data_IF_649159672916
#
_entry.id   IF_649159672916
#
_cell.length_a   1.000
_cell.length_b   1.000
_cell.length_c   1.000
_cell.angle_alpha   90.00
_cell.angle_beta   90.00
_cell.angle_gamma   90.00
#
_symmetry.space_group_name_H-M   'P 1'
#
loop_
_entity.id
_entity.type
_entity.pdbx_description
1 polymer ?
2 polymer ?
3 non-polymer ?
4 water ?
#
# COMPACT_ATOMS: atom_id res chain seq x y z
N UNK A 4 -21.47 19.15 -15.33
CA UNK A 4 -21.68 17.77 -14.87
C UNK A 4 -23.13 17.35 -15.03
N UNK A 5 -23.35 16.10 -15.44
CA UNK A 5 -24.66 15.69 -15.93
C UNK A 5 -25.00 14.29 -15.45
N UNK A 6 -26.28 13.98 -15.53
CA UNK A 6 -26.82 12.67 -15.20
C UNK A 6 -27.20 12.00 -16.52
N UNK A 7 -26.23 11.36 -17.14
CA UNK A 7 -26.42 10.63 -18.39
C UNK A 7 -25.93 9.20 -18.19
N UNK A 8 -26.22 8.32 -19.15
CA UNK A 8 -25.81 6.91 -18.97
C UNK A 8 -24.31 6.73 -18.87
N UNK A 9 -23.50 7.68 -19.36
CA UNK A 9 -22.07 7.64 -19.11
C UNK A 9 -21.77 7.69 -17.62
N UNK A 10 -22.23 8.77 -16.95
CA UNK A 10 -21.92 8.93 -15.53
C UNK A 10 -22.50 7.79 -14.71
N UNK A 11 -23.67 7.29 -15.08
CA UNK A 11 -24.23 6.13 -14.39
C UNK A 11 -23.26 4.96 -14.43
N UNK A 12 -22.54 4.81 -15.55
CA UNK A 12 -21.57 3.73 -15.64
C UNK A 12 -20.35 4.04 -14.76
N UNK A 13 -19.82 5.25 -14.86
CA UNK A 13 -18.81 5.72 -13.93
C UNK A 13 -19.16 5.33 -12.48
N UNK A 14 -20.39 5.64 -12.04
CA UNK A 14 -20.76 5.31 -10.66
C UNK A 14 -20.84 3.81 -10.45
N UNK A 15 -21.37 3.08 -11.42
CA UNK A 15 -21.37 1.62 -11.29
C UNK A 15 -19.94 1.09 -11.19
N UNK A 16 -19.03 1.63 -11.99
CA UNK A 16 -17.62 1.27 -11.88
C UNK A 16 -17.08 1.57 -10.49
N UNK A 17 -17.41 2.76 -9.96
CA UNK A 17 -16.93 3.11 -8.63
C UNK A 17 -17.44 2.12 -7.58
N UNK A 18 -18.71 1.73 -7.66
CA UNK A 18 -19.21 0.78 -6.66
C UNK A 18 -18.48 -0.55 -6.78
N UNK A 19 -18.25 -1.00 -8.01
CA UNK A 19 -17.58 -2.28 -8.21
C UNK A 19 -16.18 -2.29 -7.61
N UNK A 20 -15.38 -1.26 -7.91
CA UNK A 20 -14.03 -1.17 -7.35
C UNK A 20 -14.09 -1.12 -5.83
N UNK A 21 -15.00 -0.31 -5.28
CA UNK A 21 -15.18 -0.26 -3.85
C UNK A 21 -15.53 -1.62 -3.28
N UNK A 22 -16.59 -2.24 -3.81
CA UNK A 22 -16.99 -3.54 -3.29
C UNK A 22 -15.81 -4.49 -3.30
N UNK A 23 -15.04 -4.50 -4.39
CA UNK A 23 -13.89 -5.40 -4.49
C UNK A 23 -12.77 -4.98 -3.55
N UNK A 24 -12.56 -3.66 -3.44
CA UNK A 24 -11.54 -3.12 -2.55
C UNK A 24 -11.78 -3.56 -1.11
N UNK A 25 -13.03 -3.42 -0.64
CA UNK A 25 -13.40 -3.88 0.69
C UNK A 25 -12.98 -5.34 0.90
N UNK A 26 -13.33 -6.22 -0.04
CA UNK A 26 -13.06 -7.62 0.24
C UNK A 26 -11.63 -8.04 -0.06
N UNK A 27 -10.85 -7.20 -0.75
CA UNK A 27 -9.45 -7.52 -1.06
C UNK A 27 -8.47 -7.12 0.06
N UNK A 28 -8.74 -6.04 0.79
CA UNK A 28 -7.80 -5.72 1.84
C UNK A 28 -8.43 -5.86 3.21
N UNK A 29 -7.65 -6.26 4.21
CA UNK A 29 -8.22 -6.51 5.52
C UNK A 29 -8.77 -5.25 6.17
N UNK A 30 -7.89 -4.29 6.41
CA UNK A 30 -8.16 -3.15 7.28
C UNK A 30 -8.46 -1.92 6.43
N UNK A 31 -9.73 -1.60 6.29
CA UNK A 31 -10.12 -0.41 5.53
C UNK A 31 -9.72 0.86 6.29
N UNK A 32 -9.70 1.98 5.57
CA UNK A 32 -9.44 3.24 6.26
C UNK A 32 -10.51 3.55 7.29
N UNK A 33 -11.77 3.22 7.00
CA UNK A 33 -12.84 3.53 7.95
C UNK A 33 -12.60 2.83 9.28
N UNK A 34 -12.27 1.53 9.23
CA UNK A 34 -11.98 0.82 10.47
C UNK A 34 -10.74 1.39 11.15
N UNK A 35 -9.72 1.72 10.36
CA UNK A 35 -8.47 2.19 10.93
C UNK A 35 -8.67 3.47 11.72
N UNK A 36 -9.39 4.43 11.14
CA UNK A 36 -9.67 5.66 11.87
C UNK A 36 -10.44 5.36 13.15
N UNK A 37 -11.45 4.50 13.07
CA UNK A 37 -12.19 4.10 14.25
C UNK A 37 -11.24 3.57 15.32
N UNK A 38 -10.43 2.57 14.96
CA UNK A 38 -9.44 2.06 15.90
C UNK A 38 -8.59 3.21 16.42
N UNK A 39 -8.14 4.07 15.51
CA UNK A 39 -7.17 5.09 15.87
C UNK A 39 -7.73 6.08 16.88
N UNK A 40 -9.05 6.17 17.02
CA UNK A 40 -9.68 7.16 17.90
C UNK A 40 -10.48 6.52 19.03
N UNK A 41 -10.27 5.22 19.29
CA UNK A 41 -10.97 4.51 20.34
C UNK A 41 -12.41 4.15 20.05
N UNK A 42 -12.97 4.64 18.95
CA UNK A 42 -14.38 4.44 18.59
C UNK A 42 -14.56 3.05 18.00
N UNK A 43 -14.49 2.03 18.85
CA UNK A 43 -14.59 0.68 18.34
C UNK A 43 -14.92 -0.26 19.48
N UNK A 44 -15.73 -1.27 19.18
CA UNK A 44 -15.93 -2.37 20.12
C UNK A 44 -14.72 -3.29 20.17
N UNK A 45 -13.88 -3.27 19.13
CA UNK A 45 -12.61 -4.00 19.17
C UNK A 45 -11.82 -3.60 20.40
N UNK A 46 -11.04 -4.55 20.92
CA UNK A 46 -10.31 -4.37 22.17
C UNK A 46 -9.65 -3.00 22.21
N UNK A 47 -8.48 -2.91 21.61
CA UNK A 47 -7.66 -1.72 21.53
C UNK A 47 -6.24 -2.18 21.25
N UNK A 48 -5.59 -1.63 20.23
CA UNK A 48 -4.24 -2.10 19.87
C UNK A 48 -3.28 -1.96 21.05
N UNK A 49 -2.42 -2.97 21.18
CA UNK A 49 -1.30 -2.89 22.11
C UNK A 49 -0.27 -1.89 21.60
N UNK A 50 0.09 -0.92 22.44
CA UNK A 50 0.97 0.17 22.03
C UNK A 50 2.41 -0.20 22.28
N UNK A 51 3.24 -0.07 21.27
CA UNK A 51 4.68 -0.27 21.37
C UNK A 51 5.34 1.08 21.16
N UNK A 52 5.98 1.57 22.22
CA UNK A 52 6.56 2.91 22.25
C UNK A 52 7.98 2.92 22.82
N UNK A 53 8.48 1.79 23.32
CA UNK A 53 9.85 1.65 23.79
C UNK A 53 10.19 0.17 23.69
N UNK A 54 11.47 -0.14 23.95
CA UNK A 54 11.94 -1.53 23.92
C UNK A 54 11.12 -2.42 24.86
N UNK A 55 10.87 -1.97 26.08
CA UNK A 55 10.11 -2.81 27.01
C UNK A 55 8.75 -3.15 26.43
N UNK A 56 8.06 -2.18 25.84
CA UNK A 56 6.76 -2.46 25.28
C UNK A 56 6.87 -3.32 24.03
N UNK A 57 7.95 -3.18 23.27
CA UNK A 57 8.11 -4.06 22.11
C UNK A 57 8.17 -5.50 22.56
N UNK A 58 9.00 -5.80 23.56
CA UNK A 58 9.09 -7.17 24.07
C UNK A 58 7.75 -7.64 24.60
N UNK A 59 7.12 -6.84 25.48
CA UNK A 59 5.80 -7.21 25.95
C UNK A 59 4.83 -7.42 24.79
N UNK A 60 5.04 -6.73 23.69
CA UNK A 60 4.15 -6.87 22.56
C UNK A 60 4.33 -8.19 21.84
N UNK A 61 5.57 -8.58 21.59
CA UNK A 61 5.81 -9.83 20.87
C UNK A 61 5.14 -11.00 21.59
N UNK A 62 4.96 -10.90 22.91
CA UNK A 62 4.26 -11.94 23.66
C UNK A 62 2.74 -11.80 23.53
N UNK A 63 2.20 -10.60 23.74
CA UNK A 63 0.78 -10.41 23.89
C UNK A 63 0.07 -10.01 22.60
N UNK A 64 0.78 -9.90 21.49
CA UNK A 64 0.17 -9.75 20.17
C UNK A 64 0.39 -11.05 19.41
N UNK A 65 -0.67 -11.58 18.79
CA UNK A 65 -0.57 -12.80 18.00
C UNK A 65 -0.26 -12.40 16.57
N UNK A 66 1.03 -12.28 16.27
CA UNK A 66 1.47 -11.95 14.92
C UNK A 66 1.17 -13.09 13.95
N UNK A 67 0.57 -12.74 12.81
CA UNK A 67 0.20 -13.71 11.80
C UNK A 67 1.40 -14.49 11.25
N UNK A 68 2.63 -14.07 11.52
CA UNK A 68 3.78 -14.58 10.80
C UNK A 68 4.82 -15.31 11.65
N UNK A 69 4.60 -15.49 12.95
CA UNK A 69 5.63 -16.14 13.75
C UNK A 69 5.04 -17.38 14.39
N UNK A 70 5.93 -18.24 14.88
CA UNK A 70 5.60 -19.43 15.63
C UNK A 70 6.60 -19.58 16.76
N UNK A 71 6.23 -20.28 17.83
CA UNK A 71 7.19 -20.54 18.91
C UNK A 71 8.40 -21.34 18.46
N UNK A 72 8.41 -21.77 17.18
CA UNK A 72 9.35 -22.78 16.72
C UNK A 72 10.47 -22.24 15.82
N UNK A 73 10.34 -21.05 15.25
CA UNK A 73 11.41 -20.53 14.41
C UNK A 73 12.21 -19.48 15.16
N UNK A 74 13.43 -19.25 14.68
CA UNK A 74 14.27 -18.14 15.12
C UNK A 74 14.72 -17.40 13.87
N UNK A 75 14.59 -16.07 13.81
CA UNK A 75 14.14 -15.09 14.84
C UNK A 75 15.37 -14.37 15.38
N UNK A 76 15.81 -13.37 14.62
CA UNK A 76 17.02 -12.63 14.96
C UNK A 76 16.95 -12.16 16.41
N UNK A 77 18.13 -11.98 17.01
CA UNK A 77 18.17 -11.42 18.35
C UNK A 77 17.94 -9.92 18.33
N UNK A 78 18.08 -9.28 17.17
CA UNK A 78 18.15 -7.83 17.05
C UNK A 78 16.79 -7.25 16.65
N UNK A 79 16.23 -6.39 17.49
CA UNK A 79 14.83 -6.02 17.30
C UNK A 79 14.63 -5.35 15.95
N UNK A 80 15.57 -4.51 15.54
CA UNK A 80 15.41 -3.82 14.26
C UNK A 80 15.22 -4.83 13.14
N UNK A 81 16.05 -5.88 13.12
CA UNK A 81 15.95 -6.89 12.06
C UNK A 81 14.63 -7.64 12.17
N UNK A 82 14.20 -7.95 13.39
CA UNK A 82 12.92 -8.63 13.55
C UNK A 82 11.79 -7.78 13.00
N UNK A 83 11.79 -6.49 13.35
CA UNK A 83 10.76 -5.60 12.83
C UNK A 83 10.83 -5.58 11.32
N UNK A 84 12.04 -5.45 10.78
CA UNK A 84 12.19 -5.50 9.32
C UNK A 84 11.53 -6.74 8.76
N UNK A 85 11.73 -7.89 9.41
CA UNK A 85 11.23 -9.16 8.87
C UNK A 85 9.71 -9.18 8.84
N UNK A 86 9.07 -8.73 9.92
CA UNK A 86 7.62 -8.63 9.90
C UNK A 86 7.11 -7.73 8.79
N UNK A 87 7.81 -6.63 8.53
CA UNK A 87 7.46 -5.78 7.40
C UNK A 87 7.52 -6.57 6.09
N UNK A 88 8.61 -7.30 5.85
CA UNK A 88 8.72 -8.12 4.65
C UNK A 88 7.50 -9.01 4.49
N UNK A 89 7.14 -9.74 5.55
CA UNK A 89 5.99 -10.64 5.49
C UNK A 89 4.72 -9.88 5.15
N UNK A 90 4.53 -8.71 5.74
CA UNK A 90 3.33 -7.92 5.46
C UNK A 90 3.30 -7.48 4.01
N UNK A 91 4.43 -6.98 3.51
CA UNK A 91 4.55 -6.59 2.10
C UNK A 91 4.26 -7.76 1.16
N UNK A 92 4.78 -8.96 1.48
CA UNK A 92 4.52 -10.10 0.62
C UNK A 92 3.03 -10.39 0.59
N UNK A 93 2.37 -10.37 1.74
CA UNK A 93 0.92 -10.52 1.75
C UNK A 93 0.24 -9.43 0.93
N UNK A 94 0.68 -8.17 1.09
CA UNK A 94 0.00 -7.07 0.41
C UNK A 94 0.15 -7.21 -1.09
N UNK A 95 1.32 -7.68 -1.56
CA UNK A 95 1.46 -7.91 -2.99
C UNK A 95 0.34 -8.83 -3.49
N UNK A 96 -0.02 -9.82 -2.69
CA UNK A 96 -1.07 -10.73 -3.13
C UNK A 96 -2.44 -10.06 -3.09
N UNK A 97 -2.73 -9.31 -2.04
CA UNK A 97 -4.00 -8.61 -1.99
C UNK A 97 -4.12 -7.65 -3.16
N UNK A 98 -3.01 -7.00 -3.53
CA UNK A 98 -3.04 -6.02 -4.61
C UNK A 98 -3.27 -6.71 -5.95
N UNK A 99 -2.56 -7.81 -6.19
CA UNK A 99 -2.80 -8.64 -7.36
C UNK A 99 -4.27 -9.01 -7.47
N UNK A 100 -4.80 -9.61 -6.40
CA UNK A 100 -6.19 -10.01 -6.40
C UNK A 100 -7.10 -8.84 -6.74
N UNK A 101 -6.83 -7.68 -6.13
CA UNK A 101 -7.59 -6.48 -6.44
C UNK A 101 -7.41 -6.05 -7.88
N UNK A 102 -6.17 -6.04 -8.36
CA UNK A 102 -5.92 -5.69 -9.75
C UNK A 102 -6.76 -6.54 -10.68
N UNK A 103 -6.90 -7.83 -10.38
CA UNK A 103 -7.68 -8.69 -11.26
C UNK A 103 -9.13 -8.30 -11.29
N UNK A 104 -9.64 -7.63 -10.26
CA UNK A 104 -11.04 -7.24 -10.31
C UNK A 104 -11.25 -5.93 -11.05
N UNK A 105 -10.21 -5.30 -11.56
CA UNK A 105 -10.41 -4.05 -12.30
C UNK A 105 -10.90 -4.44 -13.68
N UNK A 106 -12.09 -4.00 -14.10
CA UNK A 106 -12.62 -4.39 -15.41
C UNK A 106 -11.61 -4.14 -16.51
N UNK A 107 -11.26 -5.19 -17.25
CA UNK A 107 -10.36 -5.10 -18.37
C UNK A 107 -8.94 -5.53 -18.06
N UNK A 108 -8.44 -5.25 -16.84
CA UNK A 108 -7.07 -5.57 -16.50
C UNK A 108 -6.72 -7.00 -16.89
N UNK A 109 -7.63 -7.93 -16.62
CA UNK A 109 -7.33 -9.34 -16.77
C UNK A 109 -7.22 -9.76 -18.23
N UNK A 110 -7.65 -8.90 -19.17
CA UNK A 110 -7.50 -9.12 -20.60
C UNK A 110 -6.26 -8.46 -21.18
N UNK A 111 -5.54 -7.62 -20.44
CA UNK A 111 -4.28 -7.09 -20.92
C UNK A 111 -3.33 -8.23 -21.28
N UNK A 112 -2.28 -7.91 -22.04
CA UNK A 112 -1.14 -8.80 -22.15
C UNK A 112 -0.71 -9.26 -20.76
N UNK A 113 -0.53 -10.56 -20.58
CA UNK A 113 -0.09 -11.03 -19.27
C UNK A 113 1.25 -10.44 -18.90
N UNK A 114 2.13 -10.24 -19.88
CA UNK A 114 3.42 -9.60 -19.62
C UNK A 114 3.25 -8.15 -19.13
N UNK A 115 2.31 -7.41 -19.72
CA UNK A 115 2.06 -6.06 -19.24
C UNK A 115 1.43 -6.06 -17.84
N UNK A 116 0.54 -7.03 -17.56
CA UNK A 116 -0.02 -7.13 -16.21
C UNK A 116 1.08 -7.24 -15.19
N UNK A 117 2.05 -8.11 -15.44
CA UNK A 117 3.19 -8.24 -14.54
C UNK A 117 3.84 -6.88 -14.31
N UNK A 118 4.06 -6.15 -15.40
CA UNK A 118 4.75 -4.87 -15.32
C UNK A 118 3.95 -3.86 -14.51
N UNK A 119 2.63 -3.80 -14.74
CA UNK A 119 1.82 -2.87 -13.97
C UNK A 119 1.89 -3.20 -12.49
N UNK A 120 1.83 -4.49 -12.15
CA UNK A 120 1.88 -4.90 -10.76
C UNK A 120 3.23 -4.60 -10.14
N UNK A 121 4.31 -4.92 -10.86
CA UNK A 121 5.66 -4.68 -10.35
C UNK A 121 5.83 -3.22 -9.91
N UNK A 122 5.40 -2.28 -10.75
CA UNK A 122 5.61 -0.87 -10.42
C UNK A 122 4.53 -0.32 -9.50
N UNK A 123 3.29 -0.82 -9.61
CA UNK A 123 2.21 -0.24 -8.84
C UNK A 123 2.25 -0.63 -7.38
N UNK A 124 2.78 -1.83 -7.08
CA UNK A 124 2.60 -2.45 -5.78
C UNK A 124 3.04 -1.53 -4.64
N UNK A 125 4.25 -0.99 -4.72
CA UNK A 125 4.73 -0.22 -3.58
C UNK A 125 4.07 1.15 -3.49
N UNK A 126 3.70 1.72 -4.62
CA UNK A 126 2.94 2.96 -4.58
C UNK A 126 1.61 2.75 -3.88
N UNK A 127 0.92 1.65 -4.18
CA UNK A 127 -0.34 1.36 -3.52
C UNK A 127 -0.11 1.10 -2.04
N UNK A 128 0.98 0.40 -1.72
CA UNK A 128 1.29 0.09 -0.33
C UNK A 128 1.44 1.35 0.50
N UNK A 129 2.20 2.32 0.00
CA UNK A 129 2.40 3.55 0.77
C UNK A 129 1.13 4.39 0.80
N UNK A 130 0.38 4.42 -0.30
CA UNK A 130 -0.94 5.04 -0.29
C UNK A 130 -1.80 4.47 0.83
N UNK A 131 -1.84 3.15 0.95
CA UNK A 131 -2.75 2.52 1.90
C UNK A 131 -2.19 2.52 3.31
N UNK A 132 -0.87 2.52 3.46
CA UNK A 132 -0.24 2.69 4.76
C UNK A 132 -0.70 3.98 5.46
N UNK A 133 -0.88 5.07 4.71
CA UNK A 133 -1.34 6.31 5.33
C UNK A 133 -2.64 6.09 6.08
N UNK A 134 -3.50 5.19 5.57
CA UNK A 134 -4.77 4.94 6.24
C UNK A 134 -4.56 4.46 7.66
N UNK A 135 -3.44 3.78 7.90
CA UNK A 135 -3.09 3.21 9.19
C UNK A 135 -2.30 4.18 10.07
N UNK A 136 -1.96 5.36 9.59
CA UNK A 136 -1.05 6.25 10.29
C UNK A 136 -1.77 7.49 10.81
N UNK A 137 -1.36 7.94 11.99
CA UNK A 137 -1.51 9.33 12.39
C UNK A 137 -0.13 9.84 12.72
N UNK A 138 -0.04 11.08 13.19
CA UNK A 138 1.30 11.62 13.34
C UNK A 138 2.08 10.96 14.47
N UNK A 139 1.43 10.17 15.32
CA UNK A 139 2.10 9.53 16.45
C UNK A 139 2.64 8.13 16.16
N UNK A 140 2.10 7.44 15.16
CA UNK A 140 2.49 6.05 14.90
C UNK A 140 1.61 5.41 13.86
N UNK A 141 1.64 4.08 13.83
CA UNK A 141 1.03 3.31 12.75
C UNK A 141 0.41 2.03 13.31
N UNK A 142 -0.81 1.73 12.88
CA UNK A 142 -1.42 0.46 13.22
C UNK A 142 -0.59 -0.66 12.63
N UNK A 143 -0.42 -1.74 13.40
CA UNK A 143 0.27 -2.93 12.90
C UNK A 143 -0.55 -4.17 13.25
N UNK A 144 -0.13 -5.30 12.69
CA UNK A 144 -0.76 -6.59 12.94
C UNK A 144 -2.29 -6.47 12.86
N UNK A 145 -2.74 -6.05 11.67
CA UNK A 145 -4.16 -5.83 11.40
C UNK A 145 -4.85 -5.12 12.55
N UNK A 146 -4.23 -4.04 13.01
CA UNK A 146 -4.84 -3.22 14.03
C UNK A 146 -4.73 -3.78 15.44
N UNK A 147 -4.14 -4.97 15.61
CA UNK A 147 -3.89 -5.49 16.95
C UNK A 147 -2.86 -4.68 17.71
N UNK A 148 -1.99 -3.97 16.99
CA UNK A 148 -0.93 -3.22 17.62
C UNK A 148 -0.78 -1.85 16.98
N UNK A 149 0.02 -1.02 17.65
CA UNK A 149 0.28 0.35 17.24
C UNK A 149 1.70 0.67 17.67
N UNK A 150 2.54 0.96 16.69
CA UNK A 150 3.95 1.17 16.92
C UNK A 150 4.21 2.65 16.72
N UNK A 151 4.86 3.29 17.69
CA UNK A 151 4.97 4.75 17.62
C UNK A 151 6.02 5.20 16.63
N UNK A 152 5.77 6.36 16.04
CA UNK A 152 6.69 6.94 15.07
C UNK A 152 8.08 7.13 15.67
N UNK A 153 8.17 7.64 16.90
CA UNK A 153 9.47 7.90 17.47
C UNK A 153 10.20 6.60 17.82
N UNK A 154 9.46 5.57 18.23
CA UNK A 154 10.12 4.29 18.43
C UNK A 154 10.73 3.78 17.14
N UNK A 155 10.04 3.99 16.01
CA UNK A 155 10.60 3.55 14.73
C UNK A 155 11.85 4.35 14.38
N UNK A 156 11.86 5.65 14.67
CA UNK A 156 13.02 6.50 14.38
C UNK A 156 14.23 6.11 15.19
N UNK A 157 14.03 5.45 16.32
CA UNK A 157 15.11 5.11 17.22
C UNK A 157 15.73 3.75 16.92
N UNK A 158 15.24 3.00 15.94
CA UNK A 158 15.94 1.80 15.54
C UNK A 158 17.29 2.18 14.94
N UNK A 159 18.29 1.31 15.12
CA UNK A 159 19.64 1.66 14.68
C UNK A 159 19.70 1.89 13.17
N UNK A 160 20.64 2.73 12.75
CA UNK A 160 20.81 2.95 11.32
C UNK A 160 21.09 1.62 10.63
N UNK A 161 20.53 1.38 9.44
CA UNK A 161 19.71 2.34 8.71
C UNK A 161 18.23 2.24 9.02
N UNK A 162 17.88 1.24 9.84
CA UNK A 162 16.49 0.84 9.96
C UNK A 162 15.60 1.97 10.46
N UNK A 163 16.15 2.87 11.29
CA UNK A 163 15.41 3.98 11.84
C UNK A 163 14.99 5.03 10.83
N UNK A 164 15.35 4.81 9.56
CA UNK A 164 15.06 5.75 8.50
C UNK A 164 14.05 5.23 7.47
N UNK A 165 13.48 4.04 7.68
CA UNK A 165 12.57 3.53 6.66
C UNK A 165 11.19 4.18 6.75
N UNK A 166 10.61 4.22 7.95
CA UNK A 166 9.23 4.68 8.08
C UNK A 166 9.09 6.19 8.00
N UNK A 167 10.07 6.95 8.48
CA UNK A 167 9.91 8.40 8.58
C UNK A 167 9.35 9.03 7.31
N UNK A 168 9.92 8.80 6.12
CA UNK A 168 9.36 9.44 4.92
C UNK A 168 7.93 9.03 4.66
N UNK A 169 7.56 7.82 5.09
CA UNK A 169 6.18 7.38 4.93
C UNK A 169 5.26 8.16 5.86
N UNK A 170 5.68 8.37 7.11
CA UNK A 170 4.88 9.22 8.00
C UNK A 170 4.72 10.60 7.40
N UNK A 171 5.82 11.23 7.00
CA UNK A 171 5.73 12.56 6.37
C UNK A 171 4.77 12.54 5.20
N UNK A 172 4.85 11.51 4.36
CA UNK A 172 3.92 11.45 3.24
C UNK A 172 2.49 11.30 3.74
N UNK A 173 2.28 10.48 4.77
CA UNK A 173 0.94 10.21 5.27
C UNK A 173 0.28 11.46 5.84
N UNK A 174 1.03 12.22 6.63
CA UNK A 174 0.46 13.43 7.23
C UNK A 174 -0.14 14.30 6.14
N UNK A 175 0.64 14.58 5.09
CA UNK A 175 0.15 15.40 4.00
C UNK A 175 -1.03 14.74 3.29
N UNK A 176 -0.88 13.45 2.96
CA UNK A 176 -1.92 12.73 2.21
C UNK A 176 -3.21 12.63 3.01
N UNK A 177 -3.12 12.30 4.30
CA UNK A 177 -4.32 12.18 5.12
C UNK A 177 -5.06 13.51 5.22
N UNK A 178 -4.36 14.63 5.05
CA UNK A 178 -5.07 15.91 5.06
C UNK A 178 -6.04 16.02 3.89
N UNK A 179 -5.85 15.24 2.84
CA UNK A 179 -6.82 15.23 1.75
C UNK A 179 -8.18 14.71 2.19
N UNK A 180 -8.23 13.95 3.28
CA UNK A 180 -9.50 13.45 3.82
C UNK A 180 -10.22 12.55 2.82
N UNK A 181 -9.46 11.68 2.16
CA UNK A 181 -10.06 10.67 1.30
C UNK A 181 -10.67 9.58 2.15
N UNK A 182 -11.77 9.01 1.66
CA UNK A 182 -12.33 7.82 2.28
C UNK A 182 -12.11 6.61 1.37
N UNK A 183 -12.57 5.44 1.82
CA UNK A 183 -12.28 4.20 1.09
C UNK A 183 -12.84 4.25 -0.32
N UNK A 184 -14.01 4.87 -0.50
CA UNK A 184 -14.61 5.00 -1.81
C UNK A 184 -13.70 5.75 -2.76
N UNK A 185 -13.17 6.89 -2.32
CA UNK A 185 -12.14 7.58 -3.08
C UNK A 185 -10.93 6.66 -3.33
N UNK A 186 -10.44 6.01 -2.28
CA UNK A 186 -9.16 5.30 -2.36
C UNK A 186 -9.24 4.12 -3.33
N UNK A 187 -10.35 3.39 -3.33
CA UNK A 187 -10.52 2.27 -4.24
C UNK A 187 -10.30 2.68 -5.69
N UNK A 188 -10.78 3.87 -6.08
CA UNK A 188 -10.57 4.27 -7.47
C UNK A 188 -9.15 4.74 -7.68
N UNK A 189 -8.62 5.55 -6.75
CA UNK A 189 -7.27 6.06 -6.86
C UNK A 189 -6.25 4.93 -7.07
N UNK A 190 -6.29 3.90 -6.21
CA UNK A 190 -5.27 2.86 -6.34
C UNK A 190 -5.44 2.11 -7.65
N UNK A 191 -6.67 2.07 -8.19
CA UNK A 191 -6.86 1.49 -9.52
C UNK A 191 -6.18 2.35 -10.57
N UNK A 192 -6.32 3.68 -10.46
CA UNK A 192 -5.63 4.56 -11.38
C UNK A 192 -4.13 4.31 -11.34
N UNK A 193 -3.58 4.12 -10.14
CA UNK A 193 -2.14 3.85 -10.01
C UNK A 193 -1.76 2.59 -10.77
N UNK A 194 -2.48 1.49 -10.55
CA UNK A 194 -2.15 0.22 -11.18
C UNK A 194 -2.09 0.37 -12.69
N UNK A 195 -3.06 1.08 -13.27
CA UNK A 195 -3.16 1.21 -14.72
C UNK A 195 -2.42 2.43 -15.25
N UNK A 196 -1.21 2.70 -14.75
CA UNK A 196 -0.37 3.77 -15.29
C UNK A 196 0.30 3.25 -16.56
N UNK A 197 -0.07 3.81 -17.70
CA UNK A 197 0.49 3.45 -18.99
C UNK A 197 1.90 3.91 -19.26
N UNK A 198 2.54 4.64 -18.34
CA UNK A 198 3.92 5.09 -18.53
C UNK A 198 4.91 4.27 -17.72
N UNK A 199 4.57 3.03 -17.39
CA UNK A 199 5.59 2.26 -16.70
C UNK A 199 6.64 1.75 -17.69
N UNK A 200 7.89 1.65 -17.29
CA UNK A 200 8.91 1.07 -18.17
C UNK A 200 8.52 -0.30 -18.66
N UNK A 201 8.76 -0.55 -19.94
CA UNK A 201 8.66 -1.89 -20.51
C UNK A 201 7.28 -2.34 -20.94
N UNK A 202 6.28 -1.47 -20.95
CA UNK A 202 4.98 -1.91 -21.44
C UNK A 202 5.04 -2.13 -22.95
N UNK A 203 4.33 -3.15 -23.42
CA UNK A 203 4.33 -3.47 -24.84
C UNK A 203 3.07 -3.08 -25.56
N UNK A 204 1.96 -2.95 -24.86
CA UNK A 204 0.67 -2.77 -25.49
C UNK A 204 -0.04 -1.67 -24.67
N UNK A 205 0.40 -0.43 -24.88
CA UNK A 205 0.06 0.67 -23.96
C UNK A 205 -1.38 1.15 -24.16
N UNK A 206 -1.86 1.18 -25.39
CA UNK A 206 -3.16 1.75 -25.72
C UNK A 206 -4.27 1.17 -24.84
N UNK A 207 -4.47 -0.15 -24.84
CA UNK A 207 -5.53 -0.71 -23.98
C UNK A 207 -5.39 -0.29 -22.53
N UNK A 208 -4.16 -0.10 -22.04
CA UNK A 208 -3.95 0.32 -20.66
C UNK A 208 -4.44 1.74 -20.45
N UNK A 209 -4.05 2.64 -21.35
CA UNK A 209 -4.48 4.03 -21.25
C UNK A 209 -6.01 4.14 -21.35
N UNK A 210 -6.63 3.34 -22.21
CA UNK A 210 -8.09 3.37 -22.29
C UNK A 210 -8.71 3.04 -20.94
N UNK A 211 -8.13 2.10 -20.20
CA UNK A 211 -8.74 1.73 -18.94
C UNK A 211 -8.46 2.80 -17.89
N UNK A 212 -7.22 3.27 -17.81
CA UNK A 212 -6.92 4.35 -16.86
C UNK A 212 -7.77 5.57 -17.13
N UNK A 213 -8.17 5.74 -18.39
CA UNK A 213 -8.99 6.89 -18.74
C UNK A 213 -10.35 6.81 -18.06
N UNK A 214 -11.05 5.69 -18.25
CA UNK A 214 -12.30 5.47 -17.54
C UNK A 214 -12.09 5.61 -16.05
N UNK A 215 -11.03 4.98 -15.53
CA UNK A 215 -10.70 5.09 -14.11
C UNK A 215 -10.58 6.55 -13.68
N UNK A 216 -9.91 7.36 -14.51
CA UNK A 216 -9.73 8.76 -14.17
C UNK A 216 -11.04 9.52 -14.16
N UNK A 217 -11.95 9.18 -15.07
CA UNK A 217 -13.28 9.79 -15.04
C UNK A 217 -14.05 9.34 -13.83
N UNK A 218 -14.05 8.04 -13.57
CA UNK A 218 -14.73 7.58 -12.37
C UNK A 218 -14.16 8.27 -11.15
N UNK A 219 -12.86 8.58 -11.14
CA UNK A 219 -12.28 9.22 -9.98
C UNK A 219 -12.75 10.66 -9.84
N UNK A 220 -12.69 11.43 -10.93
CA UNK A 220 -13.06 12.83 -10.85
C UNK A 220 -14.53 12.98 -10.45
N UNK A 221 -15.42 12.27 -11.15
CA UNK A 221 -16.82 12.25 -10.74
C UNK A 221 -16.93 11.96 -9.26
N UNK A 222 -16.24 10.91 -8.81
CA UNK A 222 -16.31 10.50 -7.41
C UNK A 222 -15.90 11.63 -6.48
N UNK A 223 -14.78 12.31 -6.78
CA UNK A 223 -14.29 13.35 -5.88
C UNK A 223 -15.16 14.61 -5.95
N UNK A 224 -15.79 14.86 -7.10
CA UNK A 224 -16.70 15.99 -7.18
C UNK A 224 -17.97 15.70 -6.40
N UNK A 225 -18.44 14.46 -6.43
CA UNK A 225 -19.63 14.10 -5.67
C UNK A 225 -19.34 14.04 -4.18
N UNK A 226 -18.17 13.55 -3.79
CA UNK A 226 -17.91 13.17 -2.41
C UNK A 226 -17.28 14.28 -1.57
N UNK A 227 -16.75 15.34 -2.20
CA UNK A 227 -15.98 16.38 -1.51
C UNK A 227 -16.44 17.75 -1.99
N UNK A 228 -17.67 18.14 -1.66
CA UNK A 228 -18.16 19.45 -2.11
C UNK A 228 -17.26 20.61 -1.73
N UNK A 229 -16.57 20.52 -0.59
CA UNK A 229 -15.80 21.65 -0.06
C UNK A 229 -14.33 21.54 -0.42
N UNK A 230 -14.02 21.05 -1.61
CA UNK A 230 -12.64 20.75 -2.00
C UNK A 230 -12.54 21.00 -3.51
N UNK A 231 -12.20 22.24 -3.86
CA UNK A 231 -12.25 22.66 -5.26
C UNK A 231 -11.26 21.89 -6.13
N UNK A 232 -10.10 21.51 -5.57
CA UNK A 232 -9.00 21.01 -6.38
C UNK A 232 -8.59 19.57 -6.04
N UNK A 233 -9.47 18.78 -5.45
CA UNK A 233 -9.02 17.50 -4.92
C UNK A 233 -8.46 16.61 -6.01
N UNK A 234 -9.01 16.68 -7.22
CA UNK A 234 -8.60 15.75 -8.27
C UNK A 234 -7.14 15.98 -8.65
N UNK A 235 -6.75 17.24 -8.82
CA UNK A 235 -5.37 17.50 -9.22
C UNK A 235 -4.42 17.30 -8.04
N UNK A 236 -4.78 17.80 -6.87
CA UNK A 236 -3.97 17.54 -5.70
C UNK A 236 -3.66 16.05 -5.56
N UNK A 237 -4.64 15.21 -5.89
CA UNK A 237 -4.48 13.78 -5.70
C UNK A 237 -3.58 13.20 -6.79
N UNK A 238 -3.77 13.62 -8.03
CA UNK A 238 -2.88 13.18 -9.09
C UNK A 238 -1.45 13.54 -8.77
N UNK A 239 -1.19 14.77 -8.33
CA UNK A 239 0.16 15.16 -7.95
C UNK A 239 0.75 14.20 -6.92
N UNK A 240 -0.08 13.68 -6.01
CA UNK A 240 0.45 12.77 -5.02
C UNK A 240 1.07 11.54 -5.66
N UNK A 241 0.55 11.09 -6.82
CA UNK A 241 1.21 9.97 -7.51
C UNK A 241 2.67 10.28 -7.75
N UNK A 242 3.01 11.56 -7.82
CA UNK A 242 4.41 11.94 -8.01
C UNK A 242 5.21 11.68 -6.74
N UNK A 243 4.79 12.24 -5.61
CA UNK A 243 5.50 11.99 -4.36
C UNK A 243 5.60 10.49 -4.06
N UNK A 244 4.63 9.69 -4.52
CA UNK A 244 4.69 8.25 -4.31
C UNK A 244 5.88 7.64 -5.05
N UNK A 245 6.06 8.02 -6.31
CA UNK A 245 7.20 7.51 -7.06
C UNK A 245 8.52 7.87 -6.39
N UNK A 246 8.63 9.07 -5.83
CA UNK A 246 9.88 9.43 -5.19
C UNK A 246 10.03 8.69 -3.87
N UNK A 247 8.94 8.47 -3.14
CA UNK A 247 9.02 7.65 -1.93
C UNK A 247 9.55 6.26 -2.27
N UNK A 248 9.05 5.67 -3.35
CA UNK A 248 9.52 4.35 -3.74
C UNK A 248 11.01 4.41 -4.06
N UNK A 249 11.40 5.42 -4.84
CA UNK A 249 12.79 5.55 -5.22
C UNK A 249 13.67 5.68 -3.99
N UNK A 250 13.33 6.62 -3.11
CA UNK A 250 14.07 6.78 -1.87
C UNK A 250 14.13 5.47 -1.08
N UNK A 251 13.02 4.74 -1.04
CA UNK A 251 12.99 3.47 -0.30
C UNK A 251 13.94 2.45 -0.92
N UNK A 252 14.02 2.42 -2.25
CA UNK A 252 14.92 1.49 -2.91
C UNK A 252 16.37 1.81 -2.58
N UNK A 253 16.72 3.10 -2.57
CA UNK A 253 18.10 3.48 -2.28
C UNK A 253 18.49 3.14 -0.84
N UNK A 254 17.57 3.32 0.10
CA UNK A 254 17.85 2.88 1.46
C UNK A 254 17.94 1.38 1.54
N UNK A 255 17.06 0.67 0.83
CA UNK A 255 17.14 -0.78 0.76
C UNK A 255 18.53 -1.26 0.36
N UNK A 256 19.27 -0.42 -0.36
CA UNK A 256 20.61 -0.79 -0.80
C UNK A 256 21.68 -0.45 0.21
N UNK A 257 21.39 0.39 1.20
CA UNK A 257 22.28 0.46 2.37
C UNK A 257 22.23 -0.87 3.11
N UNK A 258 21.03 -1.39 3.33
CA UNK A 258 20.88 -2.78 3.73
C UNK A 258 21.42 -3.59 2.55
N UNK A 259 21.63 -4.89 2.75
CA UNK A 259 22.25 -5.70 1.71
C UNK A 259 23.72 -5.33 1.58
N UNK A 260 23.99 -4.12 1.09
CA UNK A 260 25.38 -3.67 0.97
C UNK A 260 26.11 -3.72 2.32
N UNK A 261 25.41 -3.46 3.43
CA UNK A 261 26.08 -3.27 4.71
C UNK A 261 25.42 -4.01 5.86
N UNK A 262 24.61 -5.04 5.59
CA UNK A 262 23.93 -5.65 6.72
C UNK A 262 24.56 -6.95 7.14
N UNK A 263 23.92 -8.06 6.76
CA UNK A 263 24.49 -9.37 7.10
C UNK A 263 24.02 -10.44 6.13
N UNK A 264 23.52 -10.06 4.95
CA UNK A 264 22.83 -10.98 4.05
C UNK A 264 21.58 -11.55 4.73
N UNK A 265 20.87 -10.70 5.49
CA UNK A 265 19.60 -11.08 6.09
C UNK A 265 18.49 -10.94 5.05
N UNK A 266 18.88 -11.18 3.80
CA UNK A 266 18.14 -11.24 2.54
C UNK A 266 16.66 -10.86 2.49
N UNK A 267 16.24 -10.51 1.29
CA UNK A 267 14.89 -10.12 0.95
C UNK A 267 14.14 -11.33 0.42
N UNK A 268 12.88 -11.45 0.78
CA UNK A 268 12.00 -12.45 0.21
C UNK A 268 12.04 -12.39 -1.32
N UNK A 269 12.07 -13.55 -1.99
CA UNK A 269 12.24 -13.52 -3.45
C UNK A 269 11.17 -12.73 -4.19
N UNK A 270 9.91 -12.80 -3.75
CA UNK A 270 8.90 -11.96 -4.37
C UNK A 270 9.32 -10.50 -4.32
N UNK A 271 9.84 -10.07 -3.19
CA UNK A 271 10.28 -8.69 -3.04
C UNK A 271 11.49 -8.41 -3.94
N UNK A 272 12.42 -9.35 -4.04
CA UNK A 272 13.53 -9.17 -4.96
C UNK A 272 13.01 -8.98 -6.37
N UNK A 273 12.19 -9.92 -6.82
CA UNK A 273 11.51 -9.78 -8.10
C UNK A 273 11.05 -8.34 -8.33
N UNK A 274 10.32 -7.78 -7.38
CA UNK A 274 9.75 -6.46 -7.59
C UNK A 274 10.86 -5.41 -7.70
N UNK A 275 11.83 -5.46 -6.79
CA UNK A 275 12.87 -4.44 -6.83
C UNK A 275 13.84 -4.61 -7.99
N UNK A 276 13.83 -5.76 -8.65
CA UNK A 276 14.86 -6.15 -9.61
C UNK A 276 15.42 -4.97 -10.38
N UNK A 277 14.94 -4.79 -11.60
CA UNK A 277 15.39 -3.66 -12.41
C UNK A 277 14.39 -2.53 -12.31
N UNK A 278 14.10 -2.13 -11.08
CA UNK A 278 12.99 -1.21 -10.87
C UNK A 278 13.28 0.10 -11.59
N UNK A 279 13.94 1.02 -10.91
CA UNK A 279 14.27 2.31 -11.50
C UNK A 279 15.76 2.39 -11.81
N UNK B 3 9.35 -14.59 -16.43
CA UNK B 3 10.71 -15.11 -16.56
C UNK B 3 11.60 -14.45 -15.52
N UNK B 4 11.70 -13.13 -15.60
CA UNK B 4 12.34 -12.35 -14.55
C UNK B 4 11.42 -12.10 -13.37
N UNK B 5 10.12 -12.37 -13.52
CA UNK B 5 9.14 -12.19 -12.46
C UNK B 5 8.30 -13.46 -12.34
N UNK B 6 8.95 -14.57 -11.96
CA UNK B 6 8.28 -15.86 -11.96
C UNK B 6 7.16 -15.90 -10.95
N UNK B 7 7.39 -15.35 -9.76
CA UNK B 7 6.35 -15.38 -8.73
C UNK B 7 5.17 -14.51 -9.14
N UNK B 8 5.44 -13.29 -9.59
CA UNK B 8 4.36 -12.40 -10.03
C UNK B 8 3.58 -13.02 -11.18
N UNK B 9 4.29 -13.71 -12.09
CA UNK B 9 3.58 -14.44 -13.14
C UNK B 9 2.62 -15.44 -12.53
N UNK B 10 3.13 -16.30 -11.65
CA UNK B 10 2.32 -17.28 -10.96
C UNK B 10 1.07 -16.63 -10.37
N UNK B 11 1.27 -15.60 -9.54
CA UNK B 11 0.16 -14.93 -8.86
C UNK B 11 -0.92 -14.49 -9.85
N UNK B 12 -0.50 -13.89 -10.96
CA UNK B 12 -1.46 -13.46 -11.96
C UNK B 12 -2.07 -14.63 -12.73
N UNK B 13 -1.41 -15.79 -12.74
CA UNK B 13 -1.89 -16.96 -13.48
C UNK B 13 -2.66 -17.93 -12.59
N UNK B 14 -3.46 -17.44 -11.64
CA UNK B 14 -4.13 -18.32 -10.68
C UNK B 14 -5.30 -17.61 -9.99
#
# INVERSE_FOLDING_TARGET
GSHMQLNPESADLRALAKHLYDSYIKSFPLTKAKARAILTGKTTDKSPFVIYDMNSLMMGEDKIKFKHITPLQEQSKEVAIRIFQGCQFRSVEAVQEITEYAKSIPGFVNLDLNDQVTLLKYGVHEIIYTMLASLMNKDGVLISEGQGFMTREFLKSLRKPFGDFMEPKFEFAVKFNALELDDSDLAIFIAVIILSGDRPGLLNVKPIEDIQDNLLQALELQLKLNHPESSQLFAKLLQKMTDLRQIVTEHVQLLQVIKKTETDMSLHPLLQEIYKDLY
LTERHKILHRLLQEG
#
